data_IF_739179778097
#
_entry.id   IF_739179778097
#
_cell.length_a   1.000
_cell.length_b   1.000
_cell.length_c   1.000
_cell.angle_alpha   90.00
_cell.angle_beta   90.00
_cell.angle_gamma   90.00
#
_symmetry.space_group_name_H-M   'P 1'
#
loop_
_entity.id
_entity.type
_entity.pdbx_description
1 polymer ?
#
# COMPACT_ATOMS: atom_id res chain seq x y z
N UNK A 1 -50.66 1.29 -13.58
CA UNK A 1 -50.19 1.07 -12.65
C UNK A 1 -48.70 2.07 -12.07
N UNK A 2 -49.18 2.48 -11.18
CA UNK A 2 -47.82 3.69 -11.14
C UNK A 2 -46.82 2.96 -10.48
N UNK A 3 -45.29 3.51 -11.10
CA UNK A 3 -43.98 2.94 -10.62
C UNK A 3 -43.66 3.85 -9.57
N UNK A 4 -43.28 2.61 -8.49
CA UNK A 4 -42.98 2.99 -6.78
C UNK A 4 -41.05 2.99 -7.21
N UNK A 5 -40.90 4.53 -7.18
CA UNK A 5 -39.57 4.75 -7.82
C UNK A 5 -38.64 4.25 -6.11
N UNK A 6 -37.96 3.39 -6.47
CA UNK A 6 -37.04 3.01 -4.61
C UNK A 6 -36.33 4.36 -4.50
N UNK A 7 -36.58 4.15 -2.87
CA UNK A 7 -35.72 5.29 -1.77
C UNK A 7 -34.50 5.52 -1.58
N UNK A 8 -33.49 4.31 -3.08
CA UNK A 8 -32.30 4.93 -3.08
C UNK A 8 -31.83 5.44 -4.07
N UNK A 9 -33.17 6.06 -5.19
CA UNK A 9 -32.95 6.78 -6.49
C UNK A 9 -33.09 8.41 -5.83
N UNK A 10 -33.37 8.51 -4.32
CA UNK A 10 -33.86 9.92 -3.95
C UNK A 10 -32.56 10.59 -3.59
N UNK A 11 -32.00 11.84 -3.64
CA UNK A 11 -30.90 12.26 -3.29
C UNK A 11 -31.22 12.55 -1.66
N UNK A 12 -30.71 11.34 -0.66
CA UNK A 12 -30.97 11.90 0.61
C UNK A 12 -29.90 13.16 1.12
N UNK A 13 -31.16 14.03 1.70
CA UNK A 13 -30.27 15.49 2.44
C UNK A 13 -29.35 15.28 3.60
N UNK A 14 -28.48 16.49 3.68
CA UNK A 14 -27.03 15.83 4.82
C UNK A 14 -27.69 14.91 6.08
N UNK A 15 -27.43 14.01 6.66
CA UNK A 15 -27.68 13.71 8.08
C UNK A 15 -27.60 14.76 9.42
N UNK A 16 -29.27 14.47 10.12
CA UNK A 16 -29.17 15.16 10.79
C UNK A 16 -28.39 15.14 12.10
N UNK A 17 -27.80 16.03 12.65
CA UNK A 17 -27.58 15.85 14.21
C UNK A 17 -28.02 14.98 15.45
N UNK A 18 -29.01 14.08 15.07
CA UNK A 18 -29.58 13.37 15.80
C UNK A 18 -29.22 12.12 15.78
N UNK A 19 -28.95 12.11 14.27
CA UNK A 19 -28.61 10.41 13.89
C UNK A 19 -26.83 10.17 14.21
N UNK A 20 -26.50 11.42 14.36
CA UNK A 20 -24.70 10.75 14.99
C UNK A 20 -24.70 10.75 16.73
N UNK A 21 -26.25 11.11 17.46
CA UNK A 21 -25.82 11.24 19.10
C UNK A 21 -26.17 9.68 19.26
N UNK A 22 -26.49 8.63 18.98
CA UNK A 22 -27.28 7.44 18.87
C UNK A 22 -25.85 6.54 18.72
N UNK A 23 -24.93 6.74 17.61
CA UNK A 23 -23.35 6.05 17.52
C UNK A 23 -22.83 6.00 18.92
N UNK A 24 -22.72 7.16 19.99
CA UNK A 24 -22.22 7.57 21.12
C UNK A 24 -22.13 6.66 22.36
N UNK A 25 -23.51 5.99 22.86
CA UNK A 25 -23.62 5.10 23.46
C UNK A 25 -23.21 3.58 23.68
N UNK A 26 -22.09 3.44 23.60
CA UNK A 26 -21.68 2.12 23.95
C UNK A 26 -20.41 2.06 24.62
N UNK A 27 -20.63 2.11 26.12
CA UNK A 27 -19.88 2.20 26.89
C UNK A 27 -19.42 0.96 27.93
N UNK A 28 -18.59 0.20 28.06
CA UNK A 28 -18.58 -1.06 28.78
C UNK A 28 -18.65 -0.91 30.55
N UNK A 29 -19.62 -1.90 31.22
CA UNK A 29 -19.32 -1.52 32.34
C UNK A 29 -18.10 -2.22 33.44
N UNK A 30 -17.78 -1.11 34.00
CA UNK A 30 -16.46 -1.84 35.01
C UNK A 30 -16.85 -2.01 36.53
N UNK A 31 -16.52 -2.68 36.59
CA UNK A 31 -16.26 -3.50 37.76
C UNK A 31 -16.27 -2.95 39.28
N UNK A 32 -17.15 -3.26 40.44
CA UNK A 32 -16.67 -3.00 42.05
C UNK A 32 -15.03 -3.06 42.43
N UNK A 33 -15.13 -2.02 43.12
CA UNK A 33 -13.75 -1.93 44.02
C UNK A 33 -14.34 -1.23 45.87
N UNK A 34 -14.09 -1.62 46.69
CA UNK A 34 -14.18 -1.80 48.52
C UNK A 34 -13.67 -0.81 48.72
N UNK A 35 -13.51 -0.54 49.54
CA UNK A 35 -12.74 1.05 50.35
C UNK A 35 -11.84 0.24 51.35
N UNK A 36 -10.44 0.68 51.33
CA UNK A 36 -9.81 0.14 52.84
C UNK A 36 -9.34 1.60 53.33
N UNK A 37 -9.37 1.65 54.63
CA UNK A 37 -8.80 2.09 55.62
C UNK A 37 -6.94 2.45 55.70
N UNK A 38 -7.13 3.89 56.05
CA UNK A 38 -5.13 4.47 55.98
C UNK A 38 -5.03 4.85 57.70
N UNK A 39 -4.42 4.50 58.25
CA UNK A 39 -2.85 4.36 59.35
C UNK A 39 -1.96 5.28 58.90
N UNK A 40 -1.76 6.30 59.28
CA UNK A 40 -0.66 7.04 60.13
C UNK A 40 0.50 6.62 61.07
N UNK A 41 1.64 7.15 60.45
CA UNK A 41 3.15 7.02 61.54
C UNK A 41 3.54 8.55 60.87
N UNK A 42 4.74 9.00 61.88
CA UNK A 42 4.79 10.74 61.51
C UNK A 42 6.35 10.07 61.55
N UNK A 43 7.30 10.73 60.52
CA UNK A 43 8.40 11.15 60.24
C UNK A 43 8.76 12.30 61.03
N UNK A 44 10.37 12.30 61.59
CA UNK A 44 10.93 13.28 62.01
C UNK A 44 11.74 13.75 60.87
N UNK A 45 11.85 15.31 61.16
CA UNK A 45 12.35 16.09 60.38
C UNK A 45 14.16 16.57 60.76
N UNK A 46 14.90 16.49 60.29
CA UNK A 46 16.47 17.05 60.47
C UNK A 46 16.54 18.40 59.66
N UNK A 47 16.47 19.03 61.06
CA UNK A 47 16.89 20.58 60.17
C UNK A 47 18.19 20.87 60.41
N UNK A 48 18.29 21.48 58.28
CA UNK A 48 19.47 21.92 58.09
C UNK A 48 19.90 22.86 58.06
N UNK A 49 21.22 23.69 58.52
CA UNK A 49 21.15 25.11 58.85
C UNK A 49 21.34 26.19 57.89
N UNK A 50 20.26 27.02 58.12
CA UNK A 50 20.29 27.90 56.35
C UNK A 50 20.61 29.70 56.94
N UNK A 51 21.78 30.17 56.43
CA UNK A 51 22.67 31.40 56.62
C UNK A 51 21.90 32.58 56.79
N UNK A 52 21.99 33.59 57.41
CA UNK A 52 21.44 34.67 57.99
C UNK A 52 20.80 36.18 56.81
N UNK A 53 21.14 35.83 55.99
CA UNK A 53 21.16 36.99 54.87
C UNK A 53 20.11 36.64 53.99
N UNK A 54 18.94 35.73 54.29
CA UNK A 54 17.92 35.64 53.28
C UNK A 54 16.49 35.52 53.89
N UNK A 55 15.99 36.16 53.83
CA UNK A 55 14.45 36.37 54.46
C UNK A 55 14.23 35.34 54.16
N UNK A 56 13.88 34.43 55.66
CA UNK A 56 13.10 33.23 56.33
C UNK A 56 11.78 32.68 55.35
N UNK A 57 11.70 32.31 54.35
CA UNK A 57 10.88 31.56 53.29
C UNK A 57 10.47 30.29 54.26
N UNK A 58 9.10 30.08 54.71
CA UNK A 58 8.38 28.53 54.62
C UNK A 58 8.48 28.01 53.60
N UNK A 59 9.83 27.29 53.75
CA UNK A 59 9.84 25.79 51.95
C UNK A 59 7.99 25.26 51.90
N UNK A 60 7.83 25.42 51.15
CA UNK A 60 6.70 25.08 50.81
C UNK A 60 6.77 23.43 51.07
N UNK A 61 5.79 22.92 51.54
CA UNK A 61 5.71 21.19 51.92
C UNK A 61 5.80 20.57 50.99
N UNK A 62 6.11 19.39 50.92
CA UNK A 62 5.98 18.65 49.68
C UNK A 62 4.97 18.39 49.22
N UNK A 63 4.79 18.22 47.61
CA UNK A 63 3.71 18.07 47.44
C UNK A 63 2.87 16.32 47.33
N UNK A 64 2.23 16.73 47.75
CA UNK A 64 1.75 14.94 47.85
C UNK A 64 1.95 13.94 46.93
N UNK A 65 3.21 12.80 47.37
CA UNK A 65 3.28 12.15 46.26
C UNK A 65 2.27 10.65 46.78
N UNK A 66 1.39 10.15 46.22
CA UNK A 66 0.67 8.58 46.82
C UNK A 66 1.45 7.87 46.53
N UNK A 67 1.78 7.17 47.70
CA UNK A 67 2.57 5.88 47.91
C UNK A 67 2.58 5.17 46.33
N UNK A 68 3.60 4.88 45.58
CA UNK A 68 3.77 4.71 43.99
C UNK A 68 3.18 3.11 44.59
N UNK A 69 2.40 2.73 43.40
CA UNK A 69 2.04 1.46 43.73
C UNK A 69 3.45 0.67 43.41
N UNK A 70 3.65 -0.49 44.46
CA UNK A 70 5.10 -1.29 44.20
C UNK A 70 4.94 -1.87 42.67
N UNK A 71 6.35 -1.23 42.28
CA UNK A 71 6.67 -1.35 40.73
C UNK A 71 6.61 -2.89 40.61
N UNK A 72 5.65 -3.03 39.64
CA UNK A 72 5.07 -4.58 39.36
C UNK A 72 6.69 -5.80 39.51
N UNK A 73 6.48 -6.11 40.75
CA UNK A 73 7.40 -6.86 41.24
C UNK A 73 7.58 -8.45 39.62
N UNK A 74 8.89 -7.70 39.15
CA UNK A 74 9.47 -8.34 37.96
C UNK A 74 10.20 -9.87 38.24
N UNK A 75 9.96 -10.74 38.33
CA UNK A 75 10.62 -11.72 38.23
C UNK A 75 10.75 -12.37 39.93
N UNK A 76 10.22 -13.17 40.10
CA UNK A 76 11.08 -13.92 41.51
C UNK A 76 11.98 -14.56 41.08
N UNK A 77 12.81 -13.91 41.45
CA UNK A 77 14.67 -14.66 41.68
C UNK A 77 14.31 -15.78 42.62
N UNK A 78 14.32 -17.03 42.03
CA UNK A 78 14.77 -18.12 42.93
C UNK A 78 16.55 -17.95 43.13
N UNK A 79 17.05 -18.16 44.22
CA UNK A 79 18.69 -18.23 44.45
C UNK A 79 19.12 -16.88 43.57
N UNK A 80 18.88 -15.76 43.57
CA UNK A 80 19.31 -15.00 42.61
C UNK A 80 19.57 -15.13 41.25
N UNK A 81 19.25 -16.05 40.59
CA UNK A 81 18.82 -15.77 38.82
C UNK A 81 17.34 -15.50 38.18
N UNK A 82 17.44 -14.26 37.64
CA UNK A 82 16.32 -14.28 36.83
C UNK A 82 15.64 -15.36 35.94
N UNK A 83 15.01 -16.02 36.16
CA UNK A 83 14.11 -16.80 35.77
C UNK A 83 13.35 -15.95 34.59
N UNK A 84 13.70 -16.11 33.45
CA UNK A 84 13.70 -15.35 32.11
C UNK A 84 12.33 -16.10 31.13
N UNK A 85 11.35 -17.10 32.12
CA UNK A 85 10.26 -17.88 31.50
C UNK A 85 9.09 -17.29 32.39
N UNK A 86 7.86 -17.86 31.60
CA UNK A 86 6.47 -17.40 32.23
C UNK A 86 6.34 -17.93 33.30
N UNK A 87 6.00 -18.08 34.25
CA UNK A 87 5.43 -18.55 35.55
C UNK A 87 4.48 -19.22 34.99
N UNK A 88 4.64 -20.94 35.00
CA UNK A 88 3.39 -21.00 34.82
C UNK A 88 2.99 -21.74 35.82
N UNK A 89 1.65 -20.90 36.18
CA UNK A 89 0.96 -21.30 37.52
C UNK A 89 -0.22 -22.96 37.22
N UNK A 90 -0.40 -22.74 38.58
CA UNK A 90 0.33 -23.61 39.68
C UNK A 90 0.60 -24.83 39.22
N UNK A 91 1.86 -25.59 38.41
CA UNK A 91 2.27 -26.44 37.60
C UNK A 91 3.77 -27.28 37.58
N UNK A 92 4.28 -28.45 37.76
CA UNK A 92 5.00 -28.50 36.57
C UNK A 92 5.58 -28.41 35.47
N UNK A 93 6.46 -27.86 35.01
CA UNK A 93 6.74 -27.99 33.69
C UNK A 93 6.25 -28.98 33.00
N UNK A 94 5.86 -28.92 31.98
CA UNK A 94 5.03 -29.98 30.58
C UNK A 94 6.82 -30.59 30.39
N UNK A 95 6.64 -31.60 30.12
CA UNK A 95 7.64 -32.57 29.64
C UNK A 95 7.74 -32.08 28.28
N UNK A 96 8.84 -32.25 28.18
CA UNK A 96 8.69 -32.45 26.28
C UNK A 96 8.41 -33.33 25.70
N UNK A 97 8.15 -34.27 25.79
CA UNK A 97 7.02 -35.53 25.54
C UNK A 97 5.61 -34.91 25.98
N UNK A 98 5.48 -34.36 26.75
CA UNK A 98 3.78 -33.75 27.12
C UNK A 98 3.73 -32.51 25.84
N UNK A 99 4.49 -32.26 25.72
CA UNK A 99 4.46 -30.85 24.73
C UNK A 99 4.02 -31.24 23.30
N UNK A 100 4.87 -32.52 22.65
CA UNK A 100 5.09 -33.35 21.56
C UNK A 100 3.21 -33.67 21.44
N UNK A 101 3.22 -34.40 22.40
CA UNK A 101 1.34 -35.29 22.75
C UNK A 101 0.29 -34.20 22.41
N UNK A 102 0.68 -33.01 23.09
CA UNK A 102 -0.32 -31.49 23.45
C UNK A 102 -0.50 -30.99 21.97
N UNK A 103 0.54 -31.10 20.67
CA UNK A 103 0.40 -29.99 18.94
C UNK A 103 0.07 -31.40 18.27
N UNK A 104 0.04 -32.96 18.92
CA UNK A 104 -1.11 -33.39 18.24
C UNK A 104 -2.53 -33.73 18.69
N UNK A 105 -2.77 -33.52 20.14
CA UNK A 105 -4.07 -33.82 20.35
C UNK A 105 -5.04 -32.99 19.97
N UNK A 106 -5.80 -34.05 19.08
CA UNK A 106 -7.20 -33.23 18.56
C UNK A 106 -8.22 -33.12 19.80
N UNK A 107 -8.93 -32.11 19.04
CA UNK A 107 -10.43 -32.30 19.92
C UNK A 107 -11.55 -30.99 19.13
N UNK A 108 -12.73 -31.59 19.18
CA UNK A 108 -13.28 -30.97 18.06
C UNK A 108 -13.57 -29.53 17.99
N UNK A 109 -13.52 -28.68 16.79
CA UNK A 109 -13.41 -27.62 16.44
C UNK A 109 -12.26 -26.68 16.77
N UNK A 110 -10.87 -27.65 17.26
CA UNK A 110 -9.65 -27.15 16.81
C UNK A 110 -8.80 -27.34 15.75
N UNK A 111 -7.62 -26.19 15.94
CA UNK A 111 -6.58 -26.25 14.54
C UNK A 111 -6.83 -27.45 14.24
N UNK A 112 -6.44 -27.85 12.83
CA UNK A 112 -5.84 -29.37 12.18
C UNK A 112 -4.36 -29.55 13.26
N UNK A 113 -4.03 -30.71 13.39
CA UNK A 113 -2.55 -31.01 14.36
C UNK A 113 -1.24 -30.71 12.81
N UNK A 114 -0.20 -30.02 13.55
CA UNK A 114 0.92 -29.80 12.74
C UNK A 114 1.19 -31.63 11.68
N UNK A 115 1.50 -31.49 10.53
CA UNK A 115 2.15 -32.51 9.73
C UNK A 115 0.88 -32.69 8.96
N UNK A 116 -0.69 -32.65 9.50
CA UNK A 116 -1.94 -32.56 8.23
C UNK A 116 -1.48 -31.67 7.03
N UNK A 117 -2.05 -32.24 6.19
CA UNK A 117 -2.79 -31.37 4.58
C UNK A 117 -3.81 -29.89 5.02
N UNK A 118 -4.30 -30.14 5.71
CA UNK A 118 -5.22 -29.26 6.19
C UNK A 118 -3.91 -28.20 6.95
N UNK A 119 -3.76 -27.98 7.84
CA UNK A 119 -2.37 -27.41 8.91
C UNK A 119 -1.68 -26.69 7.36
N UNK A 120 -1.14 -27.42 6.90
CA UNK A 120 0.10 -26.93 5.57
C UNK A 120 -0.58 -26.01 4.58
N UNK A 121 -2.17 -26.37 4.22
CA UNK A 121 -3.07 -25.36 3.75
C UNK A 121 -3.12 -23.80 4.54
N UNK A 122 -3.80 -24.02 5.46
CA UNK A 122 -4.23 -22.80 6.60
C UNK A 122 -2.39 -22.51 6.66
N UNK A 123 -1.89 -22.52 7.26
CA UNK A 123 -0.41 -21.96 8.07
C UNK A 123 0.51 -21.50 6.79
N UNK A 124 0.44 -22.03 5.37
CA UNK A 124 1.73 -21.45 4.63
C UNK A 124 1.20 -20.63 3.68
N UNK A 125 1.87 -19.34 4.05
CA UNK A 125 1.41 -18.22 3.09
C UNK A 125 1.89 -18.23 1.63
N UNK A 126 3.09 -19.30 1.69
CA UNK A 126 3.41 -19.57 0.10
C UNK A 126 2.53 -19.97 -0.75
N UNK A 127 1.56 -20.71 -0.37
CA UNK A 127 0.18 -21.64 -0.77
C UNK A 127 -0.41 -20.65 -1.16
N UNK A 128 -0.82 -19.99 -0.15
CA UNK A 128 -2.21 -18.12 -0.21
C UNK A 128 -1.13 -17.73 -1.33
N UNK A 129 -0.29 -17.46 -1.43
CA UNK A 129 0.26 -16.23 -2.49
C UNK A 129 0.03 -17.15 -4.32
N UNK A 130 0.80 -18.40 -4.00
CA UNK A 130 0.72 -18.91 -5.27
C UNK A 130 -0.68 -19.25 -5.93
N UNK A 131 -1.54 -19.46 -4.94
CA UNK A 131 -3.14 -19.64 -5.77
C UNK A 131 -3.71 -18.01 -5.65
N UNK A 132 -3.64 -17.07 -4.90
CA UNK A 132 -4.02 -15.74 -4.77
C UNK A 132 -3.62 -15.31 -6.63
N UNK A 133 -1.92 -14.95 -6.63
CA UNK A 133 -1.31 -15.13 -8.05
C UNK A 133 -2.00 -15.97 -8.89
N UNK A 134 -2.44 -17.21 -9.01
CA UNK A 134 -2.55 -18.20 -9.71
C UNK A 134 -4.18 -17.51 -10.35
N UNK A 135 -5.29 -17.45 -9.65
CA UNK A 135 -6.08 -16.72 -9.67
C UNK A 135 -6.57 -15.26 -10.09
N UNK A 136 -5.72 -14.69 -10.07
CA UNK A 136 -5.18 -13.24 -10.18
C UNK A 136 -5.02 -13.65 -11.96
N UNK A 137 -3.67 -13.69 -12.32
CA UNK A 137 -2.98 -14.39 -13.21
C UNK A 137 -3.88 -14.78 -14.37
N UNK A 138 -4.93 -15.79 -13.94
CA UNK A 138 -6.11 -16.13 -14.96
C UNK A 138 -6.99 -15.40 -15.32
N UNK A 139 -7.29 -14.62 -14.31
CA UNK A 139 -8.46 -13.73 -14.73
C UNK A 139 -8.28 -12.58 -15.61
N UNK A 140 -6.80 -12.41 -15.33
CA UNK A 140 -5.98 -11.42 -16.03
C UNK A 140 -5.78 -11.56 -17.05
N UNK A 141 -5.73 -13.05 -17.83
CA UNK A 141 -5.31 -13.81 -19.10
C UNK A 141 -6.72 -13.93 -19.74
N UNK A 142 -7.71 -14.10 -19.09
CA UNK A 142 -8.80 -14.23 -19.21
C UNK A 142 -9.41 -13.29 -19.46
N UNK A 143 -9.99 -12.23 -19.27
CA UNK A 143 -10.54 -10.91 -18.81
C UNK A 143 -9.62 -9.78 -20.54
N UNK A 144 -8.06 -10.29 -20.52
CA UNK A 144 -7.56 -9.37 -21.53
C UNK A 144 -7.93 -10.14 -23.49
N UNK A 145 -7.95 -11.76 -23.15
CA UNK A 145 -8.77 -12.36 -24.10
C UNK A 145 -9.80 -12.37 -24.90
N UNK A 146 -10.91 -12.10 -23.76
CA UNK A 146 -12.40 -11.75 -23.95
C UNK A 146 -12.40 -10.22 -24.19
N UNK A 147 -11.82 -9.56 -23.64
CA UNK A 147 -11.97 -7.82 -24.16
C UNK A 147 -11.20 -7.83 -25.44
N UNK A 148 -9.93 -8.47 -26.25
CA UNK A 148 -9.13 -8.42 -27.30
C UNK A 148 -10.27 -8.97 -28.39
N UNK A 149 -10.95 -10.00 -28.26
CA UNK A 149 -11.65 -10.87 -28.86
C UNK A 149 -12.84 -9.49 -28.87
N UNK A 150 -13.20 -8.62 -28.46
CA UNK A 150 -14.38 -7.95 -28.89
C UNK A 150 -14.17 -6.60 -29.72
N UNK A 151 -12.64 -6.62 -29.35
CA UNK A 151 -12.56 -4.78 -29.46
C UNK A 151 -11.35 -4.47 -30.67
N UNK A 152 -10.85 -5.79 -30.96
CA UNK A 152 -9.57 -6.16 -32.25
C UNK A 152 -10.20 -6.46 -33.74
N UNK A 153 -9.79 -6.32 -34.45
CA UNK A 153 -10.38 -6.74 -35.98
C UNK A 153 -9.43 -7.86 -36.15
N UNK A 154 -8.69 -8.31 -35.59
CA UNK A 154 -7.45 -9.16 -36.06
C UNK A 154 -8.05 -10.68 -35.31
N UNK A 155 -9.30 -10.50 -34.78
CA UNK A 155 -9.70 -11.76 -34.17
C UNK A 155 -9.75 -13.19 -34.74
N UNK A 156 -10.04 -13.19 -36.18
CA UNK A 156 -10.05 -14.40 -36.96
C UNK A 156 -8.58 -14.98 -36.62
N UNK A 157 -7.52 -14.02 -36.92
CA UNK A 157 -6.19 -14.63 -37.08
C UNK A 157 -5.48 -15.31 -35.52
N UNK A 158 -6.46 -15.19 -34.97
CA UNK A 158 -6.12 -15.66 -33.39
C UNK A 158 -6.21 -17.70 -33.30
N UNK A 159 -5.13 -18.27 -32.91
CA UNK A 159 -5.61 -19.94 -32.75
C UNK A 159 -6.64 -20.15 -31.86
N UNK A 160 -6.89 -21.30 -32.52
CA UNK A 160 -8.05 -22.08 -31.57
C UNK A 160 -7.44 -22.73 -30.84
N UNK A 161 -7.60 -22.75 -29.39
CA UNK A 161 -7.83 -23.03 -28.16
C UNK A 161 -6.99 -24.45 -27.92
N UNK A 162 -7.80 -24.93 -28.33
CA UNK A 162 -7.13 -26.76 -29.14
C UNK A 162 -5.64 -26.56 -29.64
N UNK A 163 -5.23 -25.61 -29.90
CA UNK A 163 -3.91 -25.74 -30.30
C UNK A 163 -2.26 -25.42 -30.50
N UNK A 164 -3.29 -25.01 -29.15
CA UNK A 164 -2.53 -24.78 -27.50
C UNK A 164 -2.22 -26.11 -26.76
N UNK A 165 -2.65 -27.49 -27.04
CA UNK A 165 -2.32 -28.49 -26.29
C UNK A 165 -1.15 -29.12 -27.70
N UNK A 166 -1.56 -29.04 -28.78
CA UNK A 166 -0.84 -29.31 -29.72
C UNK A 166 0.94 -28.90 -29.82
N UNK A 167 0.49 -27.45 -30.35
CA UNK A 167 1.66 -26.86 -30.61
C UNK A 167 1.47 -25.41 -29.45
N UNK A 168 1.98 -25.93 -28.34
CA UNK A 168 2.13 -24.41 -27.23
C UNK A 168 2.69 -23.85 -27.75
N UNK A 169 4.25 -23.68 -28.21
CA UNK A 169 5.31 -22.57 -29.13
C UNK A 169 4.72 -21.94 -30.07
N UNK A 170 4.55 -22.47 -31.31
CA UNK A 170 3.60 -21.90 -32.46
C UNK A 170 2.31 -21.22 -31.98
N UNK A 171 1.19 -21.70 -31.01
CA UNK A 171 0.48 -20.74 -31.01
C UNK A 171 0.54 -19.65 -29.87
N UNK A 172 1.76 -19.67 -29.07
CA UNK A 172 1.76 -18.28 -28.57
C UNK A 172 2.70 -16.96 -29.39
N UNK A 173 3.49 -17.81 -30.13
CA UNK A 173 3.95 -17.06 -31.07
C UNK A 173 3.51 -16.22 -32.09
N UNK A 174 2.08 -17.53 -32.66
CA UNK A 174 1.15 -17.09 -33.49
C UNK A 174 0.07 -15.79 -32.73
N UNK A 175 -0.16 -15.87 -31.73
CA UNK A 175 -0.99 -14.80 -30.52
C UNK A 175 0.04 -13.41 -30.23
N UNK A 176 1.04 -13.27 -30.42
CA UNK A 176 1.87 -12.27 -30.39
C UNK A 176 2.01 -11.69 -31.48
N UNK A 177 2.59 -12.33 -32.96
CA UNK A 177 2.50 -11.69 -33.99
C UNK A 177 1.04 -11.13 -34.18
N UNK A 178 -0.27 -11.46 -33.84
CA UNK A 178 -1.84 -10.98 -33.81
C UNK A 178 -1.88 -9.82 -32.87
N UNK A 179 -1.16 -9.94 -32.09
CA UNK A 179 -0.83 -8.27 -30.95
C UNK A 179 -0.44 -7.54 -31.61
N UNK A 180 0.68 -7.98 -32.26
CA UNK A 180 1.43 -6.87 -32.83
C UNK A 180 0.92 -6.05 -33.75
N UNK A 181 0.04 -6.96 -34.73
CA UNK A 181 -0.31 -5.83 -35.43
C UNK A 181 -2.14 -5.13 -35.14
N UNK A 182 -2.06 -5.47 -33.99
CA UNK A 182 -3.59 -5.20 -33.20
C UNK A 182 -2.82 -3.59 -32.43
N UNK A 183 -1.69 -3.67 -31.94
CA UNK A 183 -0.90 -2.42 -31.38
C UNK A 183 -0.21 -1.42 -32.92
N UNK A 184 0.08 -1.98 -33.98
CA UNK A 184 0.50 -1.51 -35.11
C UNK A 184 -0.82 -0.33 -35.62
N UNK A 185 -1.97 -1.43 -35.58
CA UNK A 185 -3.23 -0.42 -36.10
C UNK A 185 -4.08 0.35 -34.59
N UNK A 186 -3.50 0.64 -34.07
CA UNK A 186 -3.71 1.35 -32.26
C UNK A 186 -2.59 2.90 -33.19
N UNK A 187 -1.88 2.25 -32.98
CA UNK A 187 -0.55 2.91 -33.28
C UNK A 187 -0.84 4.16 -34.60
N UNK A 188 -1.21 3.60 -36.06
CA UNK A 188 -1.47 4.16 -36.53
C UNK A 188 -3.20 4.77 -36.65
N UNK A 189 -3.73 4.44 -36.29
CA UNK A 189 -4.91 5.26 -35.78
C UNK A 189 -5.09 6.40 -35.12
N UNK A 190 -4.48 6.29 -33.85
CA UNK A 190 -3.72 7.39 -33.39
C UNK A 190 -2.68 8.74 -33.80
N UNK A 191 -1.82 8.14 -34.57
CA UNK A 191 -1.26 8.85 -35.28
C UNK A 191 -2.39 9.61 -36.67
N UNK A 192 -2.88 8.75 -36.98
CA UNK A 192 -3.85 9.96 -38.01
C UNK A 192 -4.78 10.67 -37.30
N UNK A 193 -5.36 10.69 -35.98
CA UNK A 193 -6.09 11.49 -35.24
C UNK A 193 -5.25 12.52 -34.72
N UNK A 194 -3.90 12.16 -34.06
CA UNK A 194 -3.05 13.39 -34.43
C UNK A 194 -2.78 14.73 -35.21
N UNK A 195 -2.66 13.75 -36.94
CA UNK A 195 -2.49 14.67 -37.60
C UNK A 195 -3.85 15.78 -38.26
N UNK A 196 -5.00 14.71 -37.94
CA UNK A 196 -6.15 15.18 -38.05
C UNK A 196 -6.17 16.74 -37.80
N UNK A 197 -6.49 16.51 -35.93
CA UNK A 197 -5.86 17.90 -34.62
C UNK A 197 -4.76 18.67 -35.75
N UNK A 198 -3.79 18.37 -36.24
CA UNK A 198 -2.95 19.55 -36.39
C UNK A 198 -3.10 20.16 -37.63
N UNK A 199 -3.63 19.14 -38.75
CA UNK A 199 -4.30 19.79 -39.79
C UNK A 199 -5.53 20.62 -39.65
N UNK A 200 -6.23 20.52 -38.76
CA UNK A 200 -7.40 21.27 -38.22
C UNK A 200 -6.78 22.71 -37.60
N UNK A 201 -5.52 22.59 -36.79
CA UNK A 201 -5.23 24.24 -36.53
C UNK A 201 -4.37 24.52 -37.58
N UNK A 202 -4.05 24.31 -38.45
CA UNK A 202 -3.37 24.66 -39.78
C UNK A 202 -4.19 25.11 -40.36
N UNK A 203 -5.68 24.50 -40.56
CA UNK A 203 -6.74 25.42 -41.45
C UNK A 203 -7.15 26.52 -40.64
N UNK A 204 -7.20 26.51 -39.59
CA UNK A 204 -7.69 27.71 -38.53
C UNK A 204 -6.69 28.75 -38.77
N UNK A 205 -4.95 28.61 -38.57
CA UNK A 205 -4.18 29.52 -39.09
C UNK A 205 -4.17 30.39 -40.29
N UNK A 206 -4.05 29.14 -41.13
CA UNK A 206 -4.13 29.41 -42.49
C UNK A 206 -5.34 30.92 -42.63
N UNK A 207 -6.57 30.41 -42.43
CA UNK A 207 -7.56 31.19 -42.15
C UNK A 207 -7.56 32.54 -41.31
N UNK A 208 -6.63 32.57 -40.13
CA UNK A 208 -6.18 33.68 -39.55
C UNK A 208 -5.52 35.25 -40.55
N UNK A 209 -4.06 34.17 -40.61
CA UNK A 209 -3.33 35.09 -41.62
C UNK A 209 -4.28 35.09 -42.74
N UNK A 210 -4.76 34.69 -43.80
CA UNK A 210 -5.38 35.06 -45.19
C UNK A 210 -6.61 36.12 -44.70
N UNK A 211 -7.45 36.36 -43.46
CA UNK A 211 -8.01 37.43 -42.92
C UNK A 211 -7.57 38.65 -42.29
N UNK A 212 -5.70 38.80 -42.12
CA UNK A 212 -4.76 39.67 -42.18
C UNK A 212 -5.11 39.72 -40.50
N UNK A 213 -5.32 38.83 -39.80
CA UNK A 213 -5.36 38.65 -38.01
C UNK A 213 -4.02 38.30 -37.32
N UNK A 214 -3.16 37.67 -38.38
CA UNK A 214 -1.63 37.10 -37.46
C UNK A 214 -0.99 37.35 -38.82
N UNK A 215 0.39 38.04 -38.75
CA UNK A 215 1.40 38.32 -39.85
C UNK A 215 1.76 36.41 -39.82
N UNK A 216 2.36 35.88 -40.75
CA UNK A 216 3.09 34.69 -41.05
C UNK A 216 3.95 33.98 -40.53
N UNK A 217 3.90 33.65 -38.94
CA UNK A 217 4.78 33.39 -38.64
C UNK A 217 5.75 32.12 -38.84
N UNK A 218 5.22 31.31 -39.88
CA UNK A 218 5.97 30.22 -40.49
C UNK A 218 7.19 31.06 -41.08
N UNK A 219 7.33 32.18 -41.76
CA UNK A 219 7.96 32.81 -42.86
C UNK A 219 9.31 33.55 -41.43
N UNK A 220 9.01 33.57 -40.09
CA UNK A 220 9.71 34.11 -39.21
C UNK A 220 10.14 33.29 -38.03
N UNK A 221 9.30 31.73 -38.12
CA UNK A 221 10.73 30.78 -38.02
C UNK A 221 10.86 30.00 -38.57
N UNK A 222 11.09 29.66 -39.84
CA UNK A 222 12.21 28.87 -40.69
C UNK A 222 13.45 30.35 -40.53
N UNK A 223 13.23 31.30 -40.34
CA UNK A 223 13.99 32.35 -40.26
C UNK A 223 14.94 32.29 -39.23
N UNK A 224 13.98 31.60 -37.75
CA UNK A 224 14.83 31.20 -36.83
C UNK A 224 15.23 29.69 -36.31
N UNK A 225 14.78 28.61 -36.74
CA UNK A 225 15.32 27.72 -37.10
C UNK A 225 16.46 26.98 -37.69
N UNK A 226 17.70 28.28 -37.59
CA UNK A 226 18.93 27.76 -37.54
C UNK A 226 20.09 28.30 -36.13
N UNK A 227 19.30 28.15 -35.17
CA UNK A 227 19.87 28.95 -33.96
C UNK A 227 19.61 27.90 -32.43
N UNK A 228 18.33 27.14 -33.13
CA UNK A 228 18.58 26.34 -31.34
C UNK A 228 18.32 25.19 -31.05
N UNK A 229 19.23 24.84 -30.99
CA UNK A 229 19.63 23.41 -29.94
C UNK A 229 18.68 22.97 -29.16
N UNK A 230 17.16 23.22 -28.98
CA UNK A 230 16.47 23.06 -27.65
C UNK A 230 15.03 22.15 -28.35
N UNK A 231 15.40 20.94 -28.81
CA UNK A 231 14.08 19.61 -28.55
C UNK A 231 14.99 18.63 -28.25
N UNK A 232 14.50 17.75 -27.14
CA UNK A 232 14.77 16.70 -26.73
C UNK A 232 14.22 15.80 -27.85
N UNK A 233 14.75 15.26 -28.78
CA UNK A 233 14.63 14.33 -29.64
C UNK A 233 15.59 13.28 -28.93
N UNK A 234 15.50 12.16 -28.90
CA UNK A 234 16.82 10.93 -28.00
C UNK A 234 17.50 11.00 -29.96
N UNK A 235 18.65 11.51 -29.72
CA UNK A 235 19.60 11.37 -30.47
C UNK A 235 20.15 9.65 -30.15
N UNK A 236 20.04 8.76 -30.85
CA UNK A 236 20.51 7.17 -30.73
C UNK A 236 22.07 7.63 -30.65
N UNK A 237 22.67 7.85 -29.66
CA UNK A 237 24.11 7.98 -29.03
C UNK A 237 24.48 6.48 -28.77
N UNK A 238 24.54 5.61 -30.07
CA UNK A 238 25.56 4.73 -29.30
C UNK A 238 26.56 4.89 -29.07
N UNK A 239 27.17 4.82 -27.78
CA UNK A 239 28.65 4.98 -26.89
C UNK A 239 29.09 5.90 -26.26
N UNK A 240 28.22 6.63 -25.76
CA UNK A 240 28.49 7.61 -24.52
C UNK A 240 28.06 7.74 -23.53
N UNK A 241 28.63 7.43 -22.12
CA UNK A 241 28.07 7.04 -20.67
C UNK A 241 27.68 8.14 -20.32
N UNK A 242 26.13 7.74 -20.09
CA UNK A 242 25.16 8.51 -19.42
C UNK A 242 25.47 9.17 -17.90
N UNK A 243 25.89 9.94 -17.77
CA UNK A 243 25.82 11.06 -16.95
C UNK A 243 24.39 11.61 -17.05
N UNK A 244 23.64 11.74 -15.89
CA UNK A 244 22.55 12.27 -15.42
C UNK A 244 23.21 13.89 -14.35
N UNK A 245 22.51 15.30 -14.79
CA UNK A 245 22.82 16.27 -13.96
C UNK A 245 21.75 16.54 -13.05
N UNK A 246 22.26 16.34 -12.20
CA UNK A 246 21.33 16.65 -10.66
C UNK A 246 21.04 18.34 -10.72
N UNK A 247 19.72 18.82 -10.11
CA UNK A 247 19.58 19.93 -10.07
C UNK A 247 20.44 20.93 -9.20
N UNK A 248 21.67 20.43 -8.97
CA UNK A 248 22.84 21.65 -8.57
C UNK A 248 24.17 21.42 -9.67
N UNK A 249 24.04 20.99 -10.81
CA UNK A 249 24.92 20.95 -11.93
C UNK A 249 25.70 19.62 -11.94
N UNK A 250 25.68 18.81 -11.03
CA UNK A 250 26.81 18.28 -10.78
C UNK A 250 26.36 16.89 -11.39
N UNK A 251 27.38 15.97 -12.75
CA UNK A 251 27.13 14.96 -13.17
C UNK A 251 27.67 13.96 -12.16
N UNK A 252 26.64 13.10 -12.29
CA UNK A 252 26.45 11.44 -11.64
C UNK A 252 26.42 10.42 -12.63
N UNK A 253 27.14 9.30 -12.75
CA UNK A 253 26.87 7.97 -13.44
C UNK A 253 25.41 7.58 -13.00
N UNK A 254 24.82 6.87 -14.26
CA UNK A 254 23.89 6.46 -14.25
C UNK A 254 23.83 4.67 -13.67
N UNK A 255 22.78 4.50 -12.69
CA UNK A 255 22.98 3.24 -11.90
C UNK A 255 22.30 2.58 -12.49
N UNK A 256 22.39 1.75 -13.17
CA UNK A 256 22.14 0.67 -14.29
C UNK A 256 21.17 -0.77 -13.46
N UNK A 257 20.17 -0.19 -13.12
CA UNK A 257 19.54 -1.40 -12.15
C UNK A 257 18.20 -2.20 -13.15
N UNK A 258 18.67 -3.83 -13.25
CA UNK A 258 18.02 -4.75 -14.42
C UNK A 258 17.66 -4.37 -15.55
N UNK A 259 19.14 -3.71 -16.21
CA UNK A 259 19.40 -3.62 -17.97
C UNK A 259 18.60 -3.01 -18.80
N UNK A 260 17.52 -2.42 -18.09
CA UNK A 260 16.34 -1.49 -19.24
C UNK A 260 16.91 0.12 -18.98
N UNK A 261 16.75 0.41 -19.82
CA UNK A 261 17.40 2.12 -21.01
C UNK A 261 16.32 2.87 -20.54
#
# INVERSE_FOLDING_TARGET
MPVTIPQFLIPRGAPSARTLRTLRHHRIPAASSSPRTLTTTPISHSQENQDPSKPRILVQPDKFRPPSHPARRVVQTRNGKVNAGPVNYPGPKPTEKEKEEQKTREYPNMFPPEGTVMFRFLTSRWIHVWIAMGILTSLATFTFTTNFKRTSPYTHLLPSWSNLLSHPFDTVSQALSVYRMDVEHRSMMTREKRLQRVEDAEKRRKYRVAHGMEEDTRKEVEKKEVVDDQSPVARDVHGKEEAFVDWEGNQKPVKKWFGIW
#
